data_IF_311534468075
#
_entry.id   IF_311534468075
#
_cell.length_a   1.000
_cell.length_b   1.000
_cell.length_c   1.000
_cell.angle_alpha   90.00
_cell.angle_beta   90.00
_cell.angle_gamma   90.00
#
_symmetry.space_group_name_H-M   'P 1'
#
loop_
_entity.id
_entity.type
_entity.pdbx_description
1 polymer ?
#
# COMPACT_ATOMS: atom_id res chain seq x y z
N UNK A 1 19.68 8.60 9.89
CA UNK A 1 19.83 7.20 9.15
C UNK A 1 18.03 6.36 9.06
N UNK A 2 17.73 6.32 7.93
CA UNK A 2 16.37 5.85 7.23
C UNK A 2 16.23 4.08 7.81
N UNK A 3 15.36 3.57 8.72
CA UNK A 3 15.45 2.23 8.83
C UNK A 3 14.60 1.60 8.11
N UNK A 4 14.43 2.08 6.64
CA UNK A 4 14.15 2.33 5.39
C UNK A 4 13.65 0.04 5.14
N UNK A 5 13.04 -0.45 5.49
CA UNK A 5 12.39 -1.84 4.90
C UNK A 5 11.73 -2.12 3.13
N UNK A 6 12.29 -2.88 2.82
CA UNK A 6 11.97 -3.16 1.63
C UNK A 6 10.53 -4.45 1.64
N UNK A 7 9.49 -4.31 1.08
CA UNK A 7 8.43 -5.00 0.91
C UNK A 7 8.17 -5.76 -0.55
N UNK A 8 8.32 -6.84 -0.66
CA UNK A 8 7.81 -7.53 -1.67
C UNK A 8 6.59 -7.76 -2.24
N UNK A 9 5.93 -6.90 -3.22
CA UNK A 9 4.26 -7.61 -3.39
C UNK A 9 4.05 -8.70 -3.76
N UNK A 10 3.28 -9.44 -3.26
CA UNK A 10 3.42 -10.76 -3.52
C UNK A 10 1.30 -11.11 -4.28
N UNK A 11 1.41 -11.73 -5.38
CA UNK A 11 0.04 -12.19 -6.24
C UNK A 11 0.02 -13.62 -6.04
N UNK A 12 -0.98 -13.95 -5.90
CA UNK A 12 -1.09 -15.32 -6.21
C UNK A 12 0.09 -16.49 -5.68
N UNK A 13 0.39 -16.14 -4.33
CA UNK A 13 1.37 -16.47 -3.03
C UNK A 13 2.57 -16.76 -3.79
N UNK A 14 2.90 -15.92 -4.85
CA UNK A 14 4.54 -15.77 -5.32
C UNK A 14 5.06 -14.19 -5.24
N UNK A 15 5.92 -13.74 -4.82
CA UNK A 15 6.76 -12.87 -5.16
C UNK A 15 6.37 -12.14 -6.87
N UNK A 16 6.44 -11.41 -6.90
CA UNK A 16 6.05 -10.12 -8.17
C UNK A 16 7.08 -9.11 -8.73
N UNK A 17 7.72 -8.57 -9.42
CA UNK A 17 9.27 -7.84 -9.37
C UNK A 17 8.53 -6.64 -8.84
N UNK A 18 7.29 -6.21 -8.08
CA UNK A 18 7.25 -5.32 -7.29
C UNK A 18 7.29 -5.16 -5.78
N UNK A 19 8.92 -4.06 -5.70
CA UNK A 19 8.99 -3.94 -4.19
C UNK A 19 8.93 -2.39 -4.10
N UNK A 20 8.38 -1.76 -2.84
CA UNK A 20 8.55 -1.05 -2.00
C UNK A 20 9.35 -0.57 -0.71
N UNK A 21 9.78 0.36 -0.79
CA UNK A 21 10.67 0.48 0.19
C UNK A 21 9.85 1.28 1.36
N UNK A 22 9.60 1.48 2.64
CA UNK A 22 8.89 2.33 3.52
C UNK A 22 9.42 1.65 4.97
N UNK A 23 9.06 2.65 5.67
CA UNK A 23 9.71 2.29 7.08
C UNK A 23 8.49 1.23 7.66
N UNK A 24 7.05 1.39 7.31
CA UNK A 24 6.24 0.75 8.00
C UNK A 24 5.40 0.15 6.74
N UNK A 25 5.29 -0.81 6.94
CA UNK A 25 4.26 -1.86 6.37
C UNK A 25 3.61 -1.10 5.38
N UNK A 26 2.46 -0.34 6.56
CA UNK A 26 1.24 0.35 5.80
C UNK A 26 1.75 1.38 4.53
N UNK A 27 2.76 1.76 5.19
CA UNK A 27 3.02 2.86 3.77
C UNK A 27 3.32 2.34 2.68
N UNK A 28 4.23 1.00 2.56
CA UNK A 28 4.12 0.19 1.04
C UNK A 28 2.51 -0.18 1.01
N UNK A 29 2.03 -0.74 1.77
CA UNK A 29 0.85 -1.12 1.77
C UNK A 29 -0.36 -0.02 0.77
N UNK A 30 0.00 1.40 1.01
CA UNK A 30 -1.05 2.72 0.76
C UNK A 30 -0.19 2.98 -0.99
N UNK A 31 0.92 2.18 -1.10
CA UNK A 31 1.59 2.74 -2.35
C UNK A 31 0.64 1.52 -3.43
N UNK A 32 0.70 0.28 -2.86
CA UNK A 32 -0.19 -0.67 -3.98
C UNK A 32 -1.37 -0.40 -3.59
N UNK A 33 -2.12 0.04 -2.95
CA UNK A 33 -3.42 0.63 -2.84
C UNK A 33 -3.52 1.93 -4.01
N UNK A 34 -2.72 2.78 -3.98
CA UNK A 34 -2.86 3.72 -5.16
C UNK A 34 -2.70 3.23 -6.51
N UNK A 35 -2.36 2.31 -6.92
CA UNK A 35 -1.77 1.03 -8.04
C UNK A 35 -3.06 0.43 -8.56
N UNK A 36 -3.89 0.47 -7.65
CA UNK A 36 -5.47 -0.27 -8.02
C UNK A 36 -5.02 -1.61 -6.97
N UNK A 37 -4.68 -1.69 -6.60
CA UNK A 37 -4.43 -3.54 -5.76
C UNK A 37 -5.29 -3.08 -4.71
N UNK A 38 -6.41 -4.17 -4.19
CA UNK A 38 -6.97 -4.88 -3.40
C UNK A 38 -7.09 -5.31 -2.52
N UNK A 39 -6.38 -6.73 -3.06
CA UNK A 39 -5.25 -7.73 -2.05
C UNK A 39 -4.04 -7.28 -1.94
N UNK A 40 -3.49 -6.89 -1.06
CA UNK A 40 -2.19 -6.53 -0.66
C UNK A 40 -1.85 -8.03 0.11
N UNK A 41 -0.69 -7.96 -0.28
CA UNK A 41 0.72 -8.72 0.41
C UNK A 41 1.91 -8.85 0.77
N UNK A 42 2.62 -8.15 1.65
CA UNK A 42 4.00 -7.57 1.62
C UNK A 42 4.43 -8.54 1.98
N UNK A 43 5.56 -8.87 1.52
CA UNK A 43 6.77 -9.51 1.99
C UNK A 43 7.81 -8.73 2.42
N UNK A 44 7.79 -9.22 3.85
CA UNK A 44 9.06 -8.29 4.63
C UNK A 44 11.01 -8.88 4.03
N UNK A 45 11.31 -8.05 3.13
CA UNK A 45 12.40 -8.43 2.73
C UNK A 45 13.76 -9.10 3.67
N UNK A 46 13.80 -10.33 3.96
CA UNK A 46 15.16 -10.73 4.96
C UNK A 46 14.23 -11.47 5.58
N UNK A 47 13.08 -12.03 5.52
CA UNK A 47 12.17 -12.53 6.65
C UNK A 47 10.93 -13.12 6.08
N UNK A 48 10.20 -14.10 6.25
CA UNK A 48 8.98 -14.77 5.89
C UNK A 48 7.42 -14.12 6.58
N UNK A 49 7.90 -13.03 6.95
CA UNK A 49 6.38 -12.22 7.19
C UNK A 49 6.05 -11.87 6.15
N UNK A 50 4.66 -12.04 6.23
CA UNK A 50 3.50 -11.37 5.21
C UNK A 50 2.96 -10.89 5.32
N UNK A 51 2.86 -9.41 5.30
CA UNK A 51 2.05 -8.54 5.75
C UNK A 51 0.67 -8.18 4.48
N UNK A 52 -0.64 -8.75 5.37
CA UNK A 52 -1.77 -9.09 4.49
C UNK A 52 -2.57 -7.26 4.73
N UNK A 53 -3.27 -6.71 3.84
CA UNK A 53 -3.85 -5.41 4.10
C UNK A 53 -5.00 -5.59 2.59
N UNK A 54 -5.93 -4.76 2.88
CA UNK A 54 -7.06 -4.79 1.84
C UNK A 54 -6.88 -2.98 1.50
N UNK A 55 -6.65 -3.11 0.19
CA UNK A 55 -6.33 -1.57 -0.61
C UNK A 55 -8.02 -1.10 -1.17
N UNK A 56 -8.34 -0.24 -0.64
CA UNK A 56 -9.55 0.56 -1.61
C UNK A 56 -9.26 2.33 -2.02
N UNK A 57 -10.03 2.70 -3.22
CA UNK A 57 -9.76 3.71 -3.65
C UNK A 57 -11.05 4.33 -3.22
N UNK A 58 -11.17 5.30 -2.58
CA UNK A 58 -12.44 6.33 -2.86
C UNK A 58 -12.44 7.57 -3.70
N UNK A 59 -13.24 7.78 -3.84
CA UNK A 59 -13.38 9.36 -4.29
C UNK A 59 -14.18 10.01 -3.29
N UNK A 60 -13.28 11.68 -3.12
CA UNK A 60 -13.67 12.00 -1.98
C UNK A 60 -13.48 13.68 -2.58
N UNK A 61 -14.36 14.69 -2.13
CA UNK A 61 -14.19 16.14 -2.09
C UNK A 61 -13.17 16.20 -2.40
N UNK A 62 -12.94 17.94 -3.55
CA UNK A 62 -12.14 18.58 -3.21
C UNK A 62 -12.07 19.25 -1.89
N UNK A 63 -10.82 19.27 -1.05
CA UNK A 63 -10.56 19.96 0.12
C UNK A 63 -11.13 21.54 -0.14
N UNK A 64 -11.75 22.32 0.79
CA UNK A 64 -12.05 24.06 1.14
C UNK A 64 -10.96 24.46 0.79
N UNK A 65 -10.03 24.04 1.18
CA UNK A 65 -8.69 24.74 0.85
C UNK A 65 -7.64 24.81 -0.14
N UNK A 66 -8.11 23.58 -0.54
CA UNK A 66 -7.32 23.07 -1.76
C UNK A 66 -6.76 24.33 -2.95
N UNK A 67 -5.59 23.75 -3.82
CA UNK A 67 -5.79 24.71 -5.01
C UNK A 67 -6.83 24.88 -5.94
N UNK A 68 -6.98 25.21 -6.72
CA UNK A 68 -7.44 25.56 -7.91
C UNK A 68 -7.65 24.55 -9.00
N UNK A 69 -6.40 24.41 -9.15
CA UNK A 69 -6.08 23.31 -10.08
C UNK A 69 -6.41 21.60 -9.93
N UNK A 70 -6.72 21.41 -8.23
CA UNK A 70 -7.40 20.22 -8.25
C UNK A 70 -8.84 19.89 -8.68
N UNK A 71 -8.88 18.86 -9.46
CA UNK A 71 -10.21 18.36 -9.85
C UNK A 71 -11.14 18.23 -8.76
N UNK A 72 -12.45 18.70 -8.87
CA UNK A 72 -13.79 18.53 -7.65
C UNK A 72 -13.77 17.23 -6.85
N UNK A 73 -12.92 16.08 -7.65
CA UNK A 73 -13.02 14.93 -6.51
C UNK A 73 -11.88 14.27 -7.23
N UNK A 74 -11.57 14.11 -5.87
CA UNK A 74 -9.88 12.96 -6.26
C UNK A 74 -10.06 12.19 -5.11
N UNK A 75 -8.88 11.20 -5.77
CA UNK A 75 -8.94 10.03 -5.48
C UNK A 75 -7.97 9.65 -4.28
N UNK A 76 -8.58 9.16 -2.79
CA UNK A 76 -7.88 8.73 -2.16
C UNK A 76 -7.73 6.93 -1.75
N UNK A 77 -6.79 6.79 -1.54
CA UNK A 77 -5.96 5.42 -1.34
C UNK A 77 -6.41 5.16 0.49
N UNK A 78 -6.60 4.25 0.35
CA UNK A 78 -7.23 3.78 2.03
C UNK A 78 -6.91 2.00 2.28
N UNK A 79 -6.01 1.74 3.35
CA UNK A 79 -5.42 0.24 3.86
C UNK A 79 -6.08 -0.31 4.68
N UNK A 80 -6.47 -1.08 4.85
CA UNK A 80 -7.05 -1.81 6.40
C UNK A 80 -6.05 -3.19 6.58
N UNK A 81 -5.08 -3.41 7.89
CA UNK A 81 -4.42 -4.02 7.97
C UNK A 81 -5.09 -5.74 8.32
N UNK A 82 -5.39 -6.58 7.64
CA UNK A 82 -5.75 -7.97 7.97
C UNK A 82 -5.20 -8.84 8.82
N UNK A 83 -3.83 -9.00 9.02
CA UNK A 83 -3.06 -9.13 9.52
C UNK A 83 -1.52 -9.78 8.96
N UNK A 84 -0.77 -10.94 10.51
CA UNK A 84 0.26 -11.07 9.49
C UNK A 84 0.22 -12.88 9.28
N UNK A 85 1.07 -12.64 7.87
CA UNK A 85 0.96 -15.15 7.46
C UNK A 85 2.54 -14.84 7.84
N UNK A 86 2.28 -16.15 7.73
CA UNK A 86 4.14 -16.72 8.10
C UNK A 86 4.30 -17.98 6.87
N UNK A 87 5.19 -17.34 6.06
CA UNK A 87 5.69 -18.26 4.85
C UNK A 87 6.49 -19.68 5.35
#
# INVERSE_FOLDING_TARGET
>A
MSDKKYFVLMEGGNDTSQVFASKQPRGAALKAATRGKTNIRLRERGTKRVHVFTGSIAMVDKPANGPDWLPDKIKKANVKKIGIEHL
#
